data_IF_990286311662
#
_entry.id   IF_990286311662
#
_cell.length_a   1.000
_cell.length_b   1.000
_cell.length_c   1.000
_cell.angle_alpha   90.00
_cell.angle_beta   90.00
_cell.angle_gamma   90.00
#
_symmetry.space_group_name_H-M   'P 1'
#
loop_
_entity.id
_entity.type
_entity.pdbx_description
1 polymer ?
#
# COMPACT_ATOMS: atom_id res chain seq x y z
N UNK A 1 12.23 -50.14 -16.57
CA UNK A 1 13.64 -51.55 -16.55
C UNK A 1 14.37 -50.55 -15.95
N UNK A 2 14.93 -50.46 -15.34
CA UNK A 2 16.07 -51.26 -14.35
C UNK A 2 16.56 -50.46 -13.04
N UNK A 3 16.26 -50.20 -11.90
CA UNK A 3 16.84 -50.68 -10.97
C UNK A 3 18.27 -50.61 -10.86
N UNK A 4 18.96 -50.60 -9.64
CA UNK A 4 19.09 -50.68 -8.61
C UNK A 4 20.26 -49.78 -7.86
N UNK A 5 20.11 -49.63 -6.18
CA UNK A 5 20.24 -50.27 -5.19
C UNK A 5 21.77 -50.24 -5.18
N UNK A 6 22.66 -49.71 -3.65
CA UNK A 6 23.11 -50.45 -3.17
C UNK A 6 23.83 -48.97 -1.94
N UNK A 7 23.77 -49.25 -1.16
CA UNK A 7 24.32 -49.45 0.65
C UNK A 7 25.64 -49.13 0.36
N UNK A 8 25.51 -48.53 1.72
CA UNK A 8 26.32 -48.59 3.30
C UNK A 8 27.59 -48.52 3.12
N UNK A 9 28.31 -47.57 3.77
CA UNK A 9 28.78 -48.04 4.98
C UNK A 9 28.95 -46.89 6.46
N UNK A 10 28.76 -46.97 7.40
CA UNK A 10 28.65 -46.59 8.16
C UNK A 10 30.28 -46.58 8.80
N UNK A 11 31.25 -45.67 9.24
CA UNK A 11 32.27 -45.59 10.19
C UNK A 11 32.21 -44.75 11.49
N UNK A 12 32.10 -44.65 12.52
CA UNK A 12 32.09 -44.25 14.00
C UNK A 12 33.62 -43.79 14.51
N UNK A 13 33.43 -42.87 15.19
CA UNK A 13 34.45 -42.26 16.14
C UNK A 13 34.32 -40.61 16.52
N UNK A 14 33.89 -40.97 17.39
CA UNK A 14 34.36 -40.60 18.71
C UNK A 14 35.25 -39.48 19.43
N UNK A 15 34.74 -38.79 20.20
CA UNK A 15 35.39 -38.10 21.28
C UNK A 15 36.25 -36.51 20.81
N UNK A 16 36.04 -35.69 21.47
CA UNK A 16 36.22 -34.80 22.60
C UNK A 16 35.52 -33.27 22.73
N UNK A 17 35.29 -33.34 23.85
CA UNK A 17 34.96 -32.29 24.98
C UNK A 17 35.52 -31.67 25.58
N UNK A 18 35.14 -29.81 24.95
CA UNK A 18 35.58 -28.81 26.14
C UNK A 18 34.44 -28.50 26.10
N UNK A 19 33.88 -28.08 27.52
CA UNK A 19 32.81 -27.31 28.09
C UNK A 19 33.43 -25.71 28.11
N UNK A 20 32.61 -25.12 27.59
CA UNK A 20 32.55 -23.56 28.17
C UNK A 20 31.53 -23.42 28.80
N UNK A 21 31.22 -22.86 29.73
CA UNK A 21 29.68 -22.10 30.42
C UNK A 21 30.85 -20.92 30.54
N UNK A 22 29.45 -19.98 29.99
CA UNK A 22 29.05 -18.63 30.63
C UNK A 22 27.79 -17.76 29.47
N UNK A 23 26.90 -17.93 30.66
CA UNK A 23 26.37 -16.44 30.78
C UNK A 23 25.50 -16.36 29.75
N UNK A 24 24.43 -16.19 29.73
CA UNK A 24 23.25 -15.45 30.00
C UNK A 24 22.88 -14.06 29.40
N UNK A 25 22.00 -13.61 28.32
CA UNK A 25 21.46 -13.12 28.21
C UNK A 25 20.60 -13.15 27.48
N UNK A 26 19.10 -12.34 27.73
CA UNK A 26 17.90 -12.90 27.21
C UNK A 26 17.56 -11.81 26.04
N UNK A 27 17.47 -12.10 24.53
CA UNK A 27 16.83 -11.64 23.50
C UNK A 27 15.87 -12.24 22.58
N UNK A 28 14.57 -12.76 23.50
CA UNK A 28 13.95 -13.38 22.71
C UNK A 28 12.61 -12.30 22.79
N UNK A 29 13.36 -11.28 21.31
CA UNK A 29 12.13 -11.00 20.93
C UNK A 29 12.16 -10.63 19.37
N UNK A 30 13.53 -11.14 18.54
CA UNK A 30 13.64 -10.51 16.94
C UNK A 30 13.22 -11.64 16.11
N UNK A 31 13.34 -12.88 16.67
CA UNK A 31 13.02 -14.06 15.95
C UNK A 31 11.66 -14.39 15.09
N UNK A 32 10.82 -13.44 16.10
CA UNK A 32 9.50 -13.78 15.15
C UNK A 32 8.21 -13.20 14.71
N UNK A 33 9.28 -11.69 14.03
CA UNK A 33 9.32 -10.95 12.95
C UNK A 33 9.56 -11.17 11.86
N UNK A 34 11.09 -12.14 12.24
CA UNK A 34 11.26 -12.47 10.27
C UNK A 34 10.82 -13.71 10.11
N UNK A 35 10.64 -14.52 10.93
CA UNK A 35 9.82 -15.75 10.13
C UNK A 35 8.29 -15.47 9.80
N UNK A 36 7.91 -14.52 10.39
CA UNK A 36 6.27 -14.27 10.14
C UNK A 36 6.35 -13.37 8.60
N UNK A 37 7.23 -12.86 8.50
CA UNK A 37 7.54 -11.59 7.02
C UNK A 37 7.78 -12.36 5.89
N UNK A 38 9.04 -13.32 6.13
CA UNK A 38 9.19 -14.42 4.86
C UNK A 38 8.08 -15.12 4.81
N UNK A 39 7.26 -16.10 5.62
CA UNK A 39 5.98 -16.66 5.55
C UNK A 39 4.79 -16.29 4.58
N UNK A 40 4.93 -14.69 4.86
CA UNK A 40 3.92 -13.41 4.15
C UNK A 40 4.49 -13.02 2.12
N UNK A 41 5.58 -13.23 2.45
CA UNK A 41 6.52 -12.97 1.21
C UNK A 41 6.48 -14.23 0.64
N UNK A 42 6.43 -15.42 0.81
CA UNK A 42 6.61 -16.27 0.11
C UNK A 42 5.05 -16.81 -0.35
N UNK A 43 3.83 -16.32 0.38
CA UNK A 43 2.84 -16.48 0.24
C UNK A 43 2.42 -15.09 -1.07
N UNK A 44 2.87 -14.37 -1.03
CA UNK A 44 2.57 -13.76 -2.27
C UNK A 44 3.20 -13.96 -3.32
N UNK A 45 4.40 -14.71 -3.38
CA UNK A 45 5.08 -14.79 -4.68
C UNK A 45 3.98 -15.96 -5.43
N UNK A 46 3.41 -16.82 -4.85
CA UNK A 46 2.54 -17.34 -5.91
C UNK A 46 1.33 -17.58 -5.89
N UNK A 47 0.53 -16.36 -5.59
CA UNK A 47 -1.07 -16.35 -5.83
C UNK A 47 -1.03 -15.93 -6.96
N UNK A 48 -2.19 -17.02 -7.47
CA UNK A 48 -2.37 -17.50 -9.20
C UNK A 48 -3.72 -16.78 -8.24
N UNK A 49 -4.40 -15.66 -8.80
CA UNK A 49 -5.41 -14.34 -8.54
C UNK A 49 -5.54 -12.92 -9.35
N UNK A 50 -6.25 -12.41 -9.21
CA UNK A 50 -6.61 -10.66 -9.77
C UNK A 50 -6.62 -10.56 -8.13
N UNK A 51 -5.82 -9.00 -8.25
CA UNK A 51 -5.99 -7.84 -7.27
C UNK A 51 -7.10 -7.04 -7.71
N UNK A 52 -7.83 -7.19 -6.79
CA UNK A 52 -8.98 -5.75 -7.20
C UNK A 52 -9.28 -4.85 -5.99
N UNK A 53 -9.52 -3.45 -6.21
CA UNK A 53 -9.13 -2.25 -5.16
C UNK A 53 -10.26 -1.62 -5.11
N UNK A 54 -10.64 -2.10 -4.41
CA UNK A 54 -12.49 -1.14 -4.01
C UNK A 54 -12.43 -0.26 -2.90
N UNK A 55 -12.89 1.23 -3.13
CA UNK A 55 -12.58 2.26 -2.61
C UNK A 55 -13.96 2.07 -1.56
N UNK A 56 -14.03 2.66 -0.36
CA UNK A 56 -15.07 2.76 0.36
C UNK A 56 -15.97 3.90 -0.28
N UNK A 57 -15.37 5.37 -0.44
CA UNK A 57 -15.95 6.55 -1.34
C UNK A 57 -14.99 6.47 -2.49
N UNK A 58 -15.15 7.27 -3.33
CA UNK A 58 -14.66 7.69 -4.61
C UNK A 58 -14.54 8.78 -4.85
N UNK A 59 -15.29 9.14 -4.40
CA UNK A 59 -15.47 10.95 -4.59
C UNK A 59 -15.76 12.06 -2.79
N UNK A 60 -14.82 12.86 -2.38
CA UNK A 60 -15.06 13.31 -1.50
C UNK A 60 -15.48 14.94 -1.74
N UNK A 61 -16.17 15.69 -1.13
CA UNK A 61 -16.47 16.46 -0.89
C UNK A 61 -16.37 17.09 0.31
N UNK A 62 -14.86 18.52 0.27
CA UNK A 62 -14.83 19.13 1.18
C UNK A 62 -15.70 20.54 1.23
N UNK A 63 -16.64 20.90 0.25
CA UNK A 63 -17.69 21.84 0.66
C UNK A 63 -16.96 23.26 0.49
N UNK A 64 -17.65 24.26 1.24
CA UNK A 64 -16.83 25.78 0.97
C UNK A 64 -15.24 25.84 1.87
N UNK A 65 -13.96 25.88 1.30
CA UNK A 65 -12.95 26.53 1.75
C UNK A 65 -12.56 27.84 1.19
N UNK A 66 -12.16 28.53 1.99
CA UNK A 66 -11.06 29.72 1.14
C UNK A 66 -10.00 29.40 0.03
N UNK A 67 -9.92 30.31 -0.75
CA UNK A 67 -8.60 30.44 -1.70
C UNK A 67 -7.14 30.58 -0.86
N UNK A 68 -6.52 29.77 -1.41
CA UNK A 68 -5.52 29.45 -0.87
C UNK A 68 -5.23 27.96 -0.02
N UNK A 69 -6.41 27.80 1.16
CA UNK A 69 -6.30 26.95 1.64
C UNK A 69 -5.63 25.44 1.22
N UNK A 70 -4.93 24.63 1.99
CA UNK A 70 -4.72 23.47 1.79
C UNK A 70 -5.37 22.35 2.73
N UNK A 71 -6.20 21.70 1.57
CA UNK A 71 -7.10 20.44 2.52
C UNK A 71 -6.66 18.79 2.58
N UNK A 72 -6.75 18.32 2.92
CA UNK A 72 -6.41 17.21 2.83
C UNK A 72 -7.58 15.70 3.00
N UNK A 73 -7.59 14.27 2.66
CA UNK A 73 -8.96 13.49 2.68
C UNK A 73 -8.42 11.83 2.67
N UNK A 74 -8.30 11.38 3.51
CA UNK A 74 -7.61 9.94 3.63
C UNK A 74 -8.92 8.92 2.88
N UNK A 75 -8.66 8.40 1.62
CA UNK A 75 -9.29 7.34 1.06
C UNK A 75 -8.88 6.19 1.50
N UNK A 76 -10.20 5.34 1.97
CA UNK A 76 -9.82 3.91 2.32
C UNK A 76 -10.32 2.77 1.07
N UNK A 77 -9.29 2.00 1.13
CA UNK A 77 -9.63 1.04 -0.35
C UNK A 77 -9.53 -0.65 0.34
N UNK A 78 -9.84 -1.38 0.02
CA UNK A 78 -9.67 -2.55 0.33
C UNK A 78 -9.30 -3.33 -0.94
N UNK A 79 -8.57 -4.33 -0.74
CA UNK A 79 -7.61 -5.41 -1.69
C UNK A 79 -9.16 -6.24 -1.40
N UNK A 80 -9.94 -6.31 -2.39
CA UNK A 80 -10.80 -7.58 -2.36
C UNK A 80 -10.69 -8.61 -3.09
N UNK A 81 -9.31 -8.63 -4.14
CA UNK A 81 -9.13 -9.44 -5.13
C UNK A 81 -8.30 -10.73 -4.17
N UNK A 82 -7.69 -11.82 -5.09
CA UNK A 82 -6.98 -12.90 -4.11
C UNK A 82 -5.58 -12.76 -4.43
N UNK A 83 -5.05 -12.01 -5.01
CA UNK A 83 -3.58 -11.60 -4.94
C UNK A 83 -3.00 -10.25 -4.80
N UNK A 84 -1.57 -10.32 -4.19
CA UNK A 84 -1.35 -9.10 -3.34
C UNK A 84 -1.58 -7.90 -4.82
N UNK A 85 -2.16 -6.12 -4.03
CA UNK A 85 -2.60 -5.48 -4.67
C UNK A 85 -1.38 -4.39 -4.96
N UNK A 86 -0.72 -3.60 -5.80
CA UNK A 86 0.29 -2.56 -6.02
C UNK A 86 -0.05 -2.11 -6.91
N UNK A 87 0.06 -0.97 -6.01
CA UNK A 87 -0.17 0.99 -6.65
C UNK A 87 1.06 1.03 -7.10
N UNK A 88 1.66 1.43 -8.39
CA UNK A 88 2.73 1.90 -9.04
C UNK A 88 2.94 3.22 -9.31
N UNK A 89 1.66 4.05 -9.32
CA UNK A 89 1.54 5.64 -9.27
C UNK A 89 0.13 5.93 -9.21
N UNK A 90 0.37 7.34 -8.41
CA UNK A 90 -0.80 7.75 -8.31
C UNK A 90 -0.64 9.26 -8.77
N UNK A 91 -1.69 9.79 -9.47
CA UNK A 91 -1.39 11.36 -10.24
C UNK A 91 -2.28 12.22 -10.19
N UNK A 92 -2.41 13.45 -9.14
CA UNK A 92 -3.67 14.37 -9.74
C UNK A 92 -3.91 14.81 -11.11
N UNK A 93 -4.82 15.35 -11.35
CA UNK A 93 -5.12 16.23 -12.58
C UNK A 93 -4.28 17.72 -13.25
N UNK A 94 -4.12 17.70 -12.27
CA UNK A 94 -3.19 19.19 -11.75
C UNK A 94 -2.00 19.02 -10.61
N UNK A 95 -1.07 19.53 -10.55
CA UNK A 95 -0.25 20.18 -9.92
C UNK A 95 -0.29 20.38 -8.60
N UNK A 96 -1.45 21.08 -8.45
CA UNK A 96 -2.39 21.52 -7.15
C UNK A 96 -3.28 20.25 -6.25
N UNK A 97 -2.96 18.94 -6.65
CA UNK A 97 -3.60 17.79 -6.19
C UNK A 97 -2.62 16.68 -6.03
N UNK A 98 -2.10 16.30 -4.71
CA UNK A 98 -0.89 15.46 -4.28
C UNK A 98 -1.08 14.47 -3.73
N UNK A 99 -1.38 12.85 -4.50
CA UNK A 99 -1.80 11.82 -3.42
C UNK A 99 -0.86 11.42 -2.85
N UNK A 100 -0.85 10.40 -1.70
CA UNK A 100 0.27 9.71 -1.04
C UNK A 100 -0.19 8.34 -0.91
N UNK A 101 0.34 7.07 -1.03
CA UNK A 101 -0.19 5.96 -0.95
C UNK A 101 0.73 5.06 -0.23
N UNK A 102 0.36 3.66 0.09
CA UNK A 102 1.47 2.69 0.78
C UNK A 102 2.49 2.58 -0.57
N UNK A 103 3.55 2.56 -0.51
CA UNK A 103 4.34 1.66 -1.33
C UNK A 103 4.51 -0.10 -1.02
N UNK A 104 4.19 0.01 -0.41
CA UNK A 104 4.24 -2.17 -0.20
C UNK A 104 3.10 -2.51 -0.90
N UNK A 105 2.74 -3.94 -1.53
CA UNK A 105 1.60 -4.26 -1.51
C UNK A 105 0.72 -4.82 -0.51
N UNK A 106 -0.58 -4.59 -0.92
CA UNK A 106 -1.63 -4.64 0.35
C UNK A 106 -2.22 -6.05 -0.51
N UNK A 107 -1.78 -6.82 0.99
CA UNK A 107 -2.46 -8.46 0.75
C UNK A 107 -4.01 -8.51 0.62
N UNK A 108 -3.86 -9.97 -0.05
CA UNK A 108 -5.98 -9.85 -0.15
C UNK A 108 -5.97 -9.90 0.80
N UNK A 109 -7.78 -9.35 0.77
CA UNK A 109 -8.73 -9.07 2.01
C UNK A 109 -8.14 -7.78 2.63
N UNK A 110 -6.70 -7.21 2.79
CA UNK A 110 -6.47 -5.82 3.60
C UNK A 110 -6.65 -4.81 3.54
N UNK A 111 -6.55 -3.66 3.93
CA UNK A 111 -7.09 -2.33 4.19
C UNK A 111 -5.48 -1.55 4.05
N UNK A 112 -5.69 -0.93 2.74
CA UNK A 112 -5.02 0.46 2.64
C UNK A 112 -5.24 1.90 2.82
N UNK A 113 -4.88 2.96 2.94
CA UNK A 113 -4.90 4.44 2.98
C UNK A 113 -4.48 4.89 1.33
N UNK A 114 -5.12 5.91 1.33
CA UNK A 114 -4.71 7.15 0.14
C UNK A 114 -4.82 8.46 0.38
N UNK A 115 -4.17 9.36 1.01
CA UNK A 115 -4.16 10.59 1.21
C UNK A 115 -3.95 11.54 0.08
N UNK A 116 -5.33 12.43 -0.07
CA UNK A 116 -5.23 13.62 -1.54
C UNK A 116 -4.94 14.89 -1.09
N UNK A 117 -4.11 15.30 -0.82
CA UNK A 117 -4.21 16.72 -0.58
C UNK A 117 -4.38 17.56 -1.80
N UNK A 118 -5.02 19.03 -1.36
CA UNK A 118 -5.14 19.70 -2.31
C UNK A 118 -5.34 21.40 -2.08
N UNK A 119 -4.13 21.65 -3.00
CA UNK A 119 -3.48 23.47 -2.30
C UNK A 119 -4.58 24.11 -3.41
N UNK A 120 -5.97 24.58 -2.76
CA UNK A 120 -6.74 25.84 -3.75
C UNK A 120 -6.16 27.53 -4.14
N UNK A 121 -4.64 27.03 -3.70
CA UNK A 121 -4.25 28.44 -4.24
C UNK A 121 -4.84 28.88 -5.85
N UNK A 122 -5.41 30.00 -5.67
CA UNK A 122 -5.41 30.36 -7.76
C UNK A 122 -6.19 29.78 -8.59
N UNK A 123 -6.84 28.87 -7.41
CA UNK A 123 -7.88 28.22 -8.09
C UNK A 123 -9.59 28.25 -7.47
N UNK A 124 -10.29 29.41 -7.82
CA UNK A 124 -11.92 30.08 -7.38
C UNK A 124 -12.53 28.87 -7.68
N UNK A 125 -13.69 29.58 -7.27
CA UNK A 125 -15.16 28.80 -7.77
C UNK A 125 -14.98 27.24 -7.55
N UNK A 126 -16.07 26.74 -8.12
CA UNK A 126 -15.95 25.13 -8.56
C UNK A 126 -14.88 24.26 -8.68
N UNK A 127 -14.23 23.49 -8.07
CA UNK A 127 -13.55 22.85 -8.27
C UNK A 127 -14.03 21.43 -7.91
N UNK A 128 -13.78 20.69 -9.35
CA UNK A 128 -13.16 18.84 -8.82
C UNK A 128 -11.58 18.44 -9.52
N UNK A 129 -11.14 17.67 -9.00
CA UNK A 129 -9.81 16.90 -9.42
C UNK A 129 -10.14 15.67 -8.97
N UNK A 130 -9.26 14.98 -10.65
CA UNK A 130 -9.09 13.74 -10.18
C UNK A 130 -7.92 12.96 -10.02
N UNK A 131 -8.12 12.01 -9.46
CA UNK A 131 -6.58 11.13 -8.90
C UNK A 131 -6.64 10.23 -9.78
N UNK A 132 -5.69 9.74 -10.79
CA UNK A 132 -5.80 8.48 -11.74
C UNK A 132 -4.42 7.54 -10.69
N UNK A 133 -5.12 6.33 -10.33
CA UNK A 133 -4.33 5.29 -9.96
C UNK A 133 -3.75 4.11 -10.56
N UNK A 134 -2.31 3.89 -11.06
CA UNK A 134 -2.01 2.74 -11.63
C UNK A 134 -1.62 1.75 -10.76
N UNK A 135 -1.96 0.55 -10.77
CA UNK A 135 -2.47 -0.85 -10.26
C UNK A 135 -1.77 -2.14 -11.29
N UNK A 136 -1.93 -2.86 -10.62
CA UNK A 136 -1.59 -4.48 -11.22
C UNK A 136 -3.43 -4.87 -11.24
N UNK A 137 -4.27 -4.32 -11.23
CA UNK A 137 -5.60 -4.94 -11.45
C UNK A 137 -5.83 -5.31 -12.56
N UNK A 138 -7.07 -5.83 -13.15
CA UNK A 138 -7.64 -6.22 -14.31
C UNK A 138 -7.58 -4.81 -15.19
N UNK A 139 -8.19 -4.27 -14.50
CA UNK A 139 -8.27 -2.80 -15.41
C UNK A 139 -7.00 -1.78 -15.33
N UNK A 140 -5.96 -2.23 -14.45
CA UNK A 140 -4.79 -1.57 -14.52
C UNK A 140 -4.66 0.01 -14.16
N UNK A 141 -5.87 0.52 -13.94
CA UNK A 141 -5.91 1.83 -13.23
C UNK A 141 -7.81 2.26 -12.40
N UNK A 142 -7.47 2.82 -11.75
CA UNK A 142 -8.90 3.35 -10.62
C UNK A 142 -8.27 4.83 -10.14
N UNK A 143 -9.50 5.36 -10.46
CA UNK A 143 -10.14 6.76 -10.20
C UNK A 143 -10.92 7.41 -8.92
N UNK A 144 -10.05 7.93 -8.23
CA UNK A 144 -11.32 9.08 -7.39
C UNK A 144 -11.09 10.10 -7.27
N UNK A 145 -11.99 11.00 -6.44
CA UNK A 145 -12.12 12.66 -7.17
C UNK A 145 -12.44 13.07 -5.40
N UNK A 146 -12.16 14.49 -5.94
CA UNK A 146 -12.10 15.43 -4.81
C UNK A 146 -13.04 16.76 -5.08
N UNK A 147 -13.84 16.92 -4.79
CA UNK A 147 -14.48 18.27 -4.79
C UNK A 147 -14.76 19.90 -3.60
N UNK A 148 -14.48 20.47 -4.43
CA UNK A 148 -14.35 21.74 -3.41
C UNK A 148 -15.17 23.25 -3.99
N UNK A 149 -16.12 24.11 -3.59
CA UNK A 149 -16.18 25.72 -3.68
C UNK A 149 -14.86 26.29 -3.13
N UNK A 150 -14.27 27.31 -3.52
CA UNK A 150 -13.31 27.89 -3.27
C UNK A 150 -14.02 28.93 -3.06
N UNK A 151 -13.75 29.87 -2.22
CA UNK A 151 -14.08 31.24 -1.95
C UNK A 151 -12.81 32.26 -2.51
N UNK A 152 -13.15 33.06 -3.41
CA UNK A 152 -11.87 33.85 -3.43
C UNK A 152 -11.67 34.54 -2.54
N UNK A 153 -10.33 34.84 -2.52
CA UNK A 153 -10.10 35.73 -1.35
C UNK A 153 -9.85 37.51 -1.68
N UNK A 154 -10.16 37.77 -3.10
CA UNK A 154 -10.50 39.08 -2.72
C UNK A 154 -12.22 39.21 -3.12
N UNK A 155 -13.05 39.13 -2.51
CA UNK A 155 -14.47 38.70 -2.52
C UNK A 155 -15.39 38.82 -3.90
N UNK A 156 -14.54 38.81 -5.12
CA UNK A 156 -14.63 38.86 -6.72
C UNK A 156 -15.67 37.98 -6.80
N UNK A 157 -17.15 38.50 -6.57
CA UNK A 157 -18.68 38.06 -7.47
C UNK A 157 -18.26 37.23 -8.46
N UNK A 158 -18.65 35.47 -7.86
CA UNK A 158 -18.55 34.02 -8.67
C UNK A 158 -19.25 34.82 -10.24
N UNK A 159 -18.57 34.93 -11.02
CA UNK A 159 -18.77 35.23 -12.61
C UNK A 159 -19.33 33.56 -13.30
N UNK A 160 -21.22 34.02 -13.27
CA UNK A 160 -21.81 33.12 -13.49
C UNK A 160 -21.50 32.82 -15.08
#
# INVERSE_FOLDING_TARGET
>A
KNRTMKKVVLMLAAVATVGFTSCKEEKASDKVKEEKVEEVAERDANAEGTPEMKFEEEMYDFGTINEGDVVEHTFKFTNTGDSPLVISNAKGSCGCTVPSWPKEPVAAGETGEMTVKFNSRNKPNNQMKTVRITTNTESGQEMIKIKAFVTPKDGGEAKS
#
